data_IF_863518218878
#
_entry.id   IF_863518218878
#
_cell.length_a   1.000
_cell.length_b   1.000
_cell.length_c   1.000
_cell.angle_alpha   90.00
_cell.angle_beta   90.00
_cell.angle_gamma   90.00
#
_symmetry.space_group_name_H-M   'P 1'
#
loop_
_entity.id
_entity.type
_entity.pdbx_description
1 polymer ?
#
# COMPACT_ATOMS: atom_id res chain seq x y z
N UNK A 1 6.64 1.05 2.77
CA UNK A 1 5.49 1.04 4.24
C UNK A 1 6.22 1.29 5.25
N UNK A 2 6.08 2.46 5.71
CA UNK A 2 5.71 2.72 6.72
C UNK A 2 4.12 1.86 7.07
N UNK A 3 4.05 0.84 8.27
CA UNK A 3 2.85 0.51 8.41
C UNK A 3 1.39 1.33 7.60
N UNK A 4 1.73 2.69 7.82
CA UNK A 4 0.59 3.34 7.79
C UNK A 4 -0.21 3.64 6.28
N UNK A 5 1.22 3.68 5.49
CA UNK A 5 1.37 3.23 4.20
C UNK A 5 0.38 2.68 3.46
N UNK A 6 0.37 1.12 4.01
CA UNK A 6 -0.39 0.07 3.52
C UNK A 6 -1.49 0.06 3.96
N UNK A 7 -1.92 0.27 5.32
CA UNK A 7 -3.07 0.50 5.90
C UNK A 7 -4.10 1.64 5.80
N UNK A 8 -3.25 2.93 5.61
CA UNK A 8 -4.14 4.31 4.45
C UNK A 8 -4.61 3.90 3.13
N UNK A 9 -3.63 3.14 2.05
CA UNK A 9 -4.41 2.80 0.82
C UNK A 9 -5.71 1.61 1.00
N UNK A 10 -5.66 0.94 2.10
CA UNK A 10 -6.58 0.12 2.29
C UNK A 10 -8.29 0.57 2.68
N UNK A 11 -7.74 1.37 4.01
CA UNK A 11 -9.06 2.21 4.47
C UNK A 11 -9.29 3.16 3.75
N UNK A 12 -8.73 4.07 2.70
CA UNK A 12 -9.32 4.83 1.69
C UNK A 12 -9.45 4.08 0.92
N UNK A 13 -9.59 3.11 0.12
CA UNK A 13 -10.65 2.33 -0.58
C UNK A 13 -11.95 1.51 -0.19
N UNK A 14 -11.62 1.59 1.29
CA UNK A 14 -13.16 0.94 1.50
C UNK A 14 -14.44 2.00 1.23
N UNK A 15 -15.35 1.57 1.45
CA UNK A 15 -16.47 2.34 1.79
C UNK A 15 -16.84 3.05 2.90
N UNK A 16 -16.65 1.82 3.85
CA UNK A 16 -16.89 2.67 5.58
C UNK A 16 -16.19 3.40 6.01
N UNK A 17 -14.79 3.47 5.27
CA UNK A 17 -13.60 4.70 5.46
C UNK A 17 -13.56 5.80 5.39
N UNK A 18 -13.35 5.49 3.53
CA UNK A 18 -12.61 6.31 2.99
C UNK A 18 -12.97 7.92 3.28
N UNK A 19 -14.50 8.38 3.94
CA UNK A 19 -14.73 9.09 4.14
C UNK A 19 -14.60 10.10 5.63
N UNK A 20 -14.01 9.29 6.31
CA UNK A 20 -13.49 9.71 7.67
C UNK A 20 -11.76 10.92 7.49
N UNK A 21 -12.24 11.55 8.17
CA UNK A 21 -11.49 12.90 8.39
C UNK A 21 -9.94 12.78 8.29
N UNK A 22 -9.87 11.66 9.44
CA UNK A 22 -9.20 11.61 9.91
C UNK A 22 -7.54 10.30 9.04
N UNK A 23 -8.96 9.65 8.56
CA UNK A 23 -7.86 9.00 7.52
C UNK A 23 -6.97 10.16 6.24
N UNK A 24 -7.94 11.25 6.12
CA UNK A 24 -7.50 11.89 5.00
C UNK A 24 -6.02 12.92 5.79
N UNK A 25 -6.65 12.83 6.72
CA UNK A 25 -5.59 13.97 7.31
C UNK A 25 -4.02 13.46 7.14
N UNK A 26 -4.19 11.86 7.80
CA UNK A 26 -3.25 11.12 7.96
C UNK A 26 -2.42 10.64 6.21
N UNK A 27 -3.07 10.86 5.29
CA UNK A 27 -3.13 11.23 3.89
C UNK A 27 -2.12 11.80 3.88
N UNK A 28 -2.54 13.06 3.53
CA UNK A 28 -1.80 14.37 3.70
C UNK A 28 -0.37 14.36 4.17
N UNK A 29 -0.52 14.00 5.67
CA UNK A 29 0.52 14.04 6.50
C UNK A 29 1.86 13.05 5.94
N UNK A 30 0.87 11.81 5.10
CA UNK A 30 2.30 11.02 4.31
C UNK A 30 2.46 11.60 3.20
N UNK A 31 2.24 13.00 2.22
CA UNK A 31 2.52 13.14 1.25
C UNK A 31 3.13 13.66 1.11
N UNK A 32 3.17 14.73 1.98
CA UNK A 32 4.85 15.45 2.22
C UNK A 32 6.23 14.92 1.98
N UNK A 33 6.51 13.91 3.03
CA UNK A 33 7.48 13.90 2.41
C UNK A 33 7.91 12.85 1.21
N UNK A 34 7.01 11.95 1.11
CA UNK A 34 7.07 11.34 -0.61
C UNK A 34 7.45 11.80 -1.44
N UNK A 35 6.74 12.87 -1.43
CA UNK A 35 7.00 14.04 -2.85
C UNK A 35 8.33 14.33 -1.93
N UNK A 36 8.50 15.24 -0.75
CA UNK A 36 10.16 15.60 -0.74
C UNK A 36 11.31 14.49 -1.62
N UNK A 37 11.30 13.42 -0.94
CA UNK A 37 11.64 12.09 -1.04
C UNK A 37 12.26 11.85 -2.66
N UNK A 38 10.62 11.62 -3.64
CA UNK A 38 10.54 11.70 -4.72
C UNK A 38 10.03 9.96 -4.63
N UNK A 39 9.48 9.13 -3.80
CA UNK A 39 8.84 8.35 -3.29
C UNK A 39 7.35 7.93 -4.12
N UNK A 40 7.00 7.02 -4.64
CA UNK A 40 6.16 6.48 -5.02
C UNK A 40 5.05 6.91 -4.04
N UNK A 41 3.98 7.99 -5.38
CA UNK A 41 2.92 8.57 -4.95
C UNK A 41 1.50 7.77 -5.57
N UNK A 42 1.73 6.50 -5.86
CA UNK A 42 0.58 5.43 -6.28
C UNK A 42 -0.68 5.79 -5.27
N UNK A 43 -0.18 6.09 -3.72
CA UNK A 43 -0.95 5.90 -2.90
C UNK A 43 -2.01 7.24 -2.93
N UNK A 44 -1.92 8.21 -3.69
CA UNK A 44 -2.80 9.25 -4.14
C UNK A 44 -3.95 8.32 -4.86
N UNK A 45 -3.56 7.82 -5.79
CA UNK A 45 -5.06 7.05 -6.89
C UNK A 45 -6.19 6.61 -5.68
N UNK A 46 -5.88 6.54 -4.58
CA UNK A 46 -7.05 6.11 -3.54
C UNK A 46 -7.60 6.98 -3.09
N UNK A 47 -7.76 8.32 -2.92
CA UNK A 47 -8.23 9.67 -2.81
C UNK A 47 -9.04 10.20 -3.70
N UNK A 48 -9.71 10.62 -3.00
CA UNK A 48 -10.96 11.11 -4.50
C UNK A 48 -9.99 12.02 -5.10
N UNK A 49 -10.50 12.52 -6.45
CA UNK A 49 -9.64 13.42 -7.52
C UNK A 49 -9.79 15.19 -7.04
N UNK A 50 -10.52 15.12 -5.50
CA UNK A 50 -10.41 16.96 -5.20
C UNK A 50 -9.29 16.52 -4.40
N UNK A 51 -9.21 15.83 -3.70
CA UNK A 51 -8.21 15.84 -2.70
C UNK A 51 -6.68 15.56 -2.97
N UNK A 52 -6.65 14.28 -4.61
CA UNK A 52 -5.24 14.29 -5.07
C UNK A 52 -4.93 15.39 -5.55
N UNK A 53 -6.03 16.05 -6.52
CA UNK A 53 -5.99 17.73 -6.70
C UNK A 53 -4.36 18.30 -5.95
N UNK A 54 -5.31 18.70 -4.89
CA UNK A 54 -5.19 19.82 -3.89
C UNK A 54 -3.62 19.47 -2.87
N UNK A 55 -3.46 17.97 -2.57
CA UNK A 55 -1.86 17.48 -2.25
C UNK A 55 -0.78 17.71 -3.76
N UNK A 56 -1.14 17.61 -5.15
CA UNK A 56 -0.83 17.57 -5.92
C UNK A 56 0.17 19.10 -6.42
N UNK A 57 -1.07 20.07 -6.25
CA UNK A 57 -0.87 21.16 -7.31
C UNK A 57 0.11 22.18 -6.83
N UNK A 58 0.92 22.00 -4.85
CA UNK A 58 1.39 22.68 -4.49
C UNK A 58 3.11 22.27 -4.89
N UNK A 59 3.30 21.02 -5.62
CA UNK A 59 4.08 20.44 -5.86
C UNK A 59 4.78 20.40 -7.24
N UNK A 60 3.90 20.66 -8.16
CA UNK A 60 4.06 20.75 -9.93
C UNK A 60 5.06 21.81 -9.83
N UNK A 61 5.64 22.61 -9.33
CA UNK A 61 6.60 23.83 -9.64
C UNK A 61 8.22 23.23 -9.54
N UNK A 62 8.47 22.15 -8.51
CA UNK A 62 9.07 21.02 -7.60
C UNK A 62 9.22 20.30 -8.68
N UNK A 63 8.31 19.30 -8.90
CA UNK A 63 8.19 18.24 -10.25
C UNK A 63 8.82 18.80 -11.75
N UNK A 64 8.57 20.05 -12.11
CA UNK A 64 8.84 20.16 -13.47
C UNK A 64 10.31 20.70 -13.48
N UNK A 65 11.05 21.50 -11.92
CA UNK A 65 12.37 21.40 -11.69
C UNK A 65 13.24 20.28 -11.99
N UNK A 66 12.48 19.08 -11.26
CA UNK A 66 13.53 17.96 -11.02
C UNK A 66 13.20 17.05 -12.05
N UNK A 67 12.75 17.30 -13.07
CA UNK A 67 12.64 16.68 -14.40
C UNK A 67 14.16 16.16 -14.60
N UNK A 68 14.13 15.26 -15.47
CA UNK A 68 15.49 14.76 -16.20
C UNK A 68 15.24 14.86 -17.45
N UNK A 69 16.44 14.94 -18.42
CA UNK A 69 16.66 15.36 -19.93
C UNK A 69 15.65 13.87 -20.65
N UNK A 70 15.71 12.89 -19.65
CA UNK A 70 14.90 11.72 -20.56
C UNK A 70 13.53 11.61 -20.13
N UNK A 71 12.81 12.72 -19.46
CA UNK A 71 11.59 12.68 -19.17
C UNK A 71 11.22 12.14 -17.71
N UNK A 72 12.03 11.66 -17.40
CA UNK A 72 11.96 11.05 -15.79
C UNK A 72 12.00 11.64 -14.11
N UNK A 73 11.96 11.52 -13.07
CA UNK A 73 11.70 12.18 -12.41
C UNK A 73 13.09 11.91 -10.96
N UNK A 74 13.55 11.12 -11.35
CA UNK A 74 14.90 9.87 -10.82
C UNK A 74 15.66 9.38 -11.46
N UNK A 75 17.21 9.49 -10.75
CA UNK A 75 18.28 8.22 -10.80
C UNK A 75 17.70 6.51 -11.14
N UNK A 76 17.72 6.47 -9.72
CA UNK A 76 17.27 5.02 -9.21
C UNK A 76 16.17 4.88 -9.11
N UNK A 77 15.34 3.87 -9.79
CA UNK A 77 14.20 2.89 -9.84
C UNK A 77 12.80 4.32 -11.03
N UNK A 78 13.81 4.78 -11.68
CA UNK A 78 13.35 5.92 -12.39
C UNK A 78 12.21 5.96 -13.04
N UNK A 79 11.93 4.73 -14.06
CA UNK A 79 10.38 4.20 -14.60
C UNK A 79 9.48 4.13 -13.41
N UNK A 80 9.99 3.17 -12.65
CA UNK A 80 8.87 2.67 -11.73
C UNK A 80 8.22 3.85 -10.83
N UNK A 81 9.10 4.92 -10.51
CA UNK A 81 8.77 6.73 -9.66
C UNK A 81 7.98 7.38 -10.66
N UNK A 82 8.32 7.15 -11.63
CA UNK A 82 7.79 8.32 -13.04
C UNK A 82 6.72 7.40 -13.60
N UNK A 83 6.16 6.13 -13.22
CA UNK A 83 4.69 6.09 -13.98
C UNK A 83 3.91 5.65 -12.98
N UNK A 84 4.42 6.04 -11.28
CA UNK A 84 3.92 5.91 -10.41
C UNK A 84 3.08 7.71 -10.21
N UNK A 85 4.02 8.69 -10.13
CA UNK A 85 3.76 9.91 -10.73
C UNK A 85 2.93 10.19 -11.72
N UNK A 86 3.49 9.55 -13.06
CA UNK A 86 2.18 10.09 -14.34
C UNK A 86 0.71 9.19 -13.82
N UNK A 87 0.83 8.33 -13.01
CA UNK A 87 -0.27 7.56 -12.97
C UNK A 87 -1.34 9.38 -11.91
N UNK A 88 -0.65 9.87 -10.92
CA UNK A 88 -1.19 10.42 -9.97
C UNK A 88 -1.60 11.70 -10.36
N UNK A 89 -0.72 12.16 -11.53
CA UNK A 89 -0.93 13.59 -12.11
C UNK A 89 -2.16 13.43 -13.37
N UNK A 90 -2.01 11.83 -13.79
CA UNK A 90 -3.38 11.79 -14.73
C UNK A 90 -4.60 11.89 -13.91
N UNK A 91 -4.68 10.94 -12.64
CA UNK A 91 -5.83 11.03 -11.89
C UNK A 91 -6.33 12.31 -11.42
N UNK A 92 -5.09 13.05 -10.95
CA UNK A 92 -5.37 14.62 -10.39
C UNK A 92 -6.17 15.76 -11.53
N UNK A 93 -5.96 14.76 -13.05
CA UNK A 93 -6.06 15.85 -13.98
C UNK A 93 -4.99 16.57 -14.41
N UNK A 94 -3.75 16.89 -13.54
CA UNK A 94 -2.85 17.71 -13.32
C UNK A 94 -1.81 17.27 -14.96
N UNK A 95 -1.90 16.18 -15.33
CA UNK A 95 -1.08 15.80 -16.47
C UNK A 95 -1.72 16.62 -17.63
N UNK A 96 -2.89 16.53 -17.77
CA UNK A 96 -3.53 17.14 -19.25
C UNK A 96 -3.35 18.33 -19.08
N UNK A 97 -3.84 19.38 -17.85
CA UNK A 97 -3.02 20.77 -18.21
C UNK A 97 -1.87 20.80 -18.18
N UNK A 98 -0.66 19.87 -18.08
CA UNK A 98 0.58 20.20 -17.99
C UNK A 98 1.12 20.05 -19.20
N UNK A 99 0.24 19.03 -20.05
CA UNK A 99 0.35 18.70 -21.28
C UNK A 99 0.08 19.96 -22.54
N UNK A 100 -1.49 20.76 -22.22
CA UNK A 100 -1.70 21.59 -23.28
C UNK A 100 -1.10 22.61 -22.56
N UNK A 101 -0.40 23.09 -21.42
CA UNK A 101 0.34 23.96 -21.68
C UNK A 101 1.79 24.20 -21.48
N UNK A 102 2.08 23.42 -22.22
CA UNK A 102 3.65 22.90 -22.09
C UNK A 102 4.44 23.45 -21.05
N UNK A 103 3.85 22.88 -19.84
CA UNK A 103 5.02 23.02 -18.37
C UNK A 103 6.04 21.88 -18.02
N UNK A 104 5.84 20.78 -18.36
CA UNK A 104 7.23 19.91 -18.41
C UNK A 104 8.25 20.60 -18.99
N UNK A 105 9.46 20.26 -18.42
CA UNK A 105 10.68 20.93 -18.33
C UNK A 105 11.43 19.67 -19.74
N UNK A 106 10.78 18.66 -19.84
CA UNK A 106 10.97 17.63 -21.05
C UNK A 106 9.68 16.54 -21.10
N UNK A 107 10.14 16.52 -22.18
CA UNK A 107 8.39 15.33 -22.76
C UNK A 107 8.96 13.80 -21.48
N UNK A 108 7.82 13.68 -20.98
CA UNK A 108 7.28 13.03 -19.95
C UNK A 108 7.31 11.53 -20.38
N UNK A 109 7.05 11.26 -21.86
CA UNK A 109 6.80 10.16 -22.20
C UNK A 109 8.33 9.68 -23.06
N UNK A 110 9.20 10.45 -22.99
CA UNK A 110 10.50 9.98 -24.21
C UNK A 110 10.58 8.59 -23.53
N UNK A 111 11.28 8.39 -22.36
CA UNK A 111 11.95 6.80 -22.24
C UNK A 111 10.59 6.08 -22.00
N UNK A 112 9.34 6.12 -22.28
CA UNK A 112 8.35 4.91 -22.51
C UNK A 112 7.65 4.81 -23.60
N UNK A 113 8.07 5.17 -24.58
CA UNK A 113 7.32 4.94 -25.96
C UNK A 113 7.62 3.52 -26.89
N UNK A 114 9.02 3.29 -26.72
CA UNK A 114 9.59 1.86 -27.12
C UNK A 114 10.15 1.31 -26.30
N UNK A 115 9.94 1.48 -25.10
CA UNK A 115 10.29 0.56 -24.29
C UNK A 115 9.63 -0.83 -23.65
N UNK A 116 10.14 -1.86 -23.80
CA UNK A 116 9.63 -3.44 -24.13
C UNK A 116 9.39 -3.77 -22.38
N UNK A 117 8.92 -3.04 -21.68
CA UNK A 117 9.00 -3.79 -20.37
C UNK A 117 7.76 -3.55 -19.83
N UNK A 118 7.24 -3.63 -18.50
CA UNK A 118 6.12 -3.88 -17.76
C UNK A 118 6.05 -1.76 -17.81
N UNK A 119 6.91 -1.17 -17.76
CA UNK A 119 6.02 0.21 -17.18
C UNK A 119 6.43 0.93 -18.74
N UNK A 120 6.98 0.36 -19.49
CA UNK A 120 6.49 0.85 -20.94
C UNK A 120 5.22 0.67 -21.25
N UNK A 121 5.15 -0.95 -21.24
CA UNK A 121 3.62 -1.09 -21.85
C UNK A 121 2.46 -0.01 -20.63
N UNK A 122 2.51 -0.13 -19.49
CA UNK A 122 1.16 0.44 -18.45
C UNK A 122 1.29 1.78 -18.88
N UNK A 123 2.41 2.82 -19.06
CA UNK A 123 2.37 4.15 -19.51
C UNK A 123 1.51 4.45 -20.83
N UNK A 124 2.03 3.45 -21.76
CA UNK A 124 1.27 3.52 -23.24
C UNK A 124 -0.07 3.67 -23.08
N UNK A 125 -0.50 2.12 -22.33
CA UNK A 125 -1.66 1.94 -22.10
C UNK A 125 -3.05 2.37 -21.09
N UNK A 126 -2.22 2.48 -19.81
CA UNK A 126 -3.35 3.54 -19.14
C UNK A 126 -3.01 5.23 -18.85
N UNK A 127 -1.79 5.45 -19.52
CA UNK A 127 -1.17 7.31 -19.37
C UNK A 127 -2.06 7.48 -20.99
N UNK A 128 -0.98 7.11 -22.00
CA UNK A 128 -0.92 7.65 -23.15
C UNK A 128 -1.98 7.73 -24.27
N UNK A 129 -2.94 6.44 -23.74
CA UNK A 129 -3.70 5.47 -24.52
C UNK A 129 -3.18 5.61 -25.82
N UNK A 130 -2.14 4.35 -25.98
CA UNK A 130 -1.45 4.82 -27.53
C UNK A 130 -0.80 3.32 -27.68
N UNK A 131 -1.37 2.21 -27.68
CA UNK A 131 -0.84 1.01 -27.64
C UNK A 131 -0.34 0.98 -29.05
N UNK A 132 1.32 0.37 -29.00
CA UNK A 132 1.59 -0.70 -30.29
C UNK A 132 1.41 -1.79 -30.62
N UNK A 133 1.07 -2.20 -32.03
CA UNK A 133 0.85 -3.15 -32.63
C UNK A 133 1.72 -4.64 -31.83
N UNK A 134 3.20 -4.52 -31.30
CA UNK A 134 3.40 -5.40 -30.32
C UNK A 134 2.88 -5.42 -29.13
N UNK A 135 2.31 -4.79 -28.59
CA UNK A 135 1.52 -4.19 -26.77
C UNK A 135 1.44 -5.62 -26.26
N UNK A 136 0.31 -6.07 -27.46
CA UNK A 136 -0.55 -7.22 -26.98
C UNK A 136 0.24 -8.40 -27.12
N UNK A 137 1.45 -9.07 -27.64
CA UNK A 137 2.22 -9.94 -27.28
C UNK A 137 2.66 -9.55 -25.95
N UNK A 138 3.49 -8.30 -25.93
CA UNK A 138 4.31 -8.08 -24.64
C UNK A 138 3.50 -8.44 -23.75
N UNK A 139 2.74 -7.70 -23.51
CA UNK A 139 1.35 -7.84 -22.32
C UNK A 139 1.32 -9.65 -21.72
N UNK A 140 1.17 -10.49 -23.07
CA UNK A 140 0.74 -12.12 -22.32
C UNK A 140 2.05 -12.73 -22.07
N UNK A 141 2.96 -12.39 -23.26
CA UNK A 141 4.43 -12.71 -22.20
C UNK A 141 4.77 -11.99 -20.92
N UNK A 142 4.58 -10.88 -20.23
CA UNK A 142 4.60 -10.46 -18.70
C UNK A 142 3.28 -11.06 -18.08
N UNK A 143 2.16 -11.31 -18.66
CA UNK A 143 1.84 -12.22 -17.83
C UNK A 143 1.84 -13.83 -17.62
N UNK A 144 2.53 -14.03 -18.61
CA UNK A 144 3.01 -16.14 -18.62
C UNK A 144 3.95 -15.69 -17.72
N UNK A 145 4.96 -14.21 -17.80
CA UNK A 145 6.24 -15.22 -16.95
C UNK A 145 5.93 -14.88 -15.51
N UNK A 146 4.77 -14.22 -15.08
CA UNK A 146 4.27 -14.01 -13.46
C UNK A 146 3.48 -15.33 -13.13
N UNK A 147 2.51 -16.21 -13.96
CA UNK A 147 2.15 -17.07 -13.98
C UNK A 147 2.97 -18.53 -13.52
N UNK A 148 4.44 -18.03 -14.70
CA UNK A 148 5.23 -19.23 -14.63
C UNK A 148 5.75 -19.63 -13.00
N UNK A 149 5.59 -18.27 -12.43
CA UNK A 149 6.22 -18.45 -10.83
C UNK A 149 4.78 -18.42 -9.79
N UNK A 150 4.00 -18.80 -10.43
CA UNK A 150 2.91 -19.36 -8.73
C UNK A 150 2.96 -20.85 -8.53
N UNK A 151 3.13 -20.69 -7.17
CA UNK A 151 3.04 -22.47 -6.50
C UNK A 151 1.54 -23.04 -7.23
N UNK A 152 1.67 -24.19 -6.62
CA UNK A 152 0.91 -25.45 -6.34
C UNK A 152 -0.29 -24.78 -5.63
N UNK A 153 -0.46 -24.03 -4.78
CA UNK A 153 -1.50 -23.55 -3.84
C UNK A 153 -1.88 -22.22 -4.26
N UNK A 154 -1.17 -21.89 -5.51
CA UNK A 154 -2.14 -20.61 -5.80
C UNK A 154 -1.20 -19.19 -5.14
N UNK A 155 0.13 -19.59 -4.13
CA UNK A 155 0.73 -18.22 -4.07
C UNK A 155 1.57 -18.19 -4.92
N UNK A 156 2.16 -16.25 -4.59
CA UNK A 156 3.54 -16.05 -5.02
C UNK A 156 4.66 -16.20 -4.20
N UNK A 157 5.71 -16.50 -4.05
CA UNK A 157 7.00 -17.16 -2.91
C UNK A 157 6.32 -16.96 -1.61
N UNK A 158 4.80 -18.14 -1.49
CA UNK A 158 4.38 -18.30 -0.27
C UNK A 158 4.16 -17.15 0.65
N UNK A 159 4.13 -15.79 0.21
CA UNK A 159 4.08 -14.69 1.15
C UNK A 159 2.31 -13.79 0.92
N UNK A 160 2.06 -13.13 1.85
CA UNK A 160 0.97 -12.34 1.54
C UNK A 160 0.96 -11.20 0.66
N UNK A 161 2.44 -10.59 0.43
CA UNK A 161 2.91 -9.23 -0.01
C UNK A 161 3.32 -10.06 -1.82
N UNK A 162 3.77 -11.06 -1.43
CA UNK A 162 4.69 -11.54 -2.78
C UNK A 162 3.20 -11.95 -3.70
N UNK A 163 1.98 -12.47 -2.91
CA UNK A 163 0.67 -12.93 -4.18
C UNK A 163 -0.38 -11.36 -4.25
N UNK A 164 -0.24 -10.30 -3.11
CA UNK A 164 -1.05 -9.05 -3.14
C UNK A 164 -0.27 -8.38 -4.69
N UNK A 165 1.10 -8.27 -4.65
CA UNK A 165 1.68 -7.26 -5.73
C UNK A 165 1.75 -8.00 -7.08
N UNK A 166 1.86 -9.40 -7.42
CA UNK A 166 1.98 -9.96 -8.64
C UNK A 166 -0.08 -10.20 -9.19
N UNK A 167 -0.85 -10.18 -8.19
CA UNK A 167 -2.20 -9.78 -8.68
C UNK A 167 -2.60 -8.75 -8.64
N UNK A 168 -1.95 -7.52 -8.19
CA UNK A 168 -1.84 -6.12 -8.64
C UNK A 168 -1.51 -5.83 -10.01
N UNK A 169 -0.41 -6.66 -10.36
CA UNK A 169 0.66 -6.18 -11.57
C UNK A 169 -0.03 -6.82 -12.35
N UNK A 170 -0.87 -8.21 -12.07
CA UNK A 170 -1.72 -8.29 -13.52
C UNK A 170 -2.87 -7.51 -13.59
N UNK A 171 -3.42 -7.55 -12.62
CA UNK A 171 -4.48 -6.45 -12.78
C UNK A 171 -4.60 -5.26 -13.33
N UNK A 172 -3.18 -4.53 -13.26
CA UNK A 172 -2.48 -3.33 -14.24
C UNK A 172 -2.44 -3.96 -15.59
N UNK A 173 -2.12 -4.94 -15.94
CA UNK A 173 -2.03 -5.67 -16.98
C UNK A 173 -3.51 -5.76 -18.20
N UNK A 174 -4.17 -5.86 -17.04
CA UNK A 174 -5.75 -6.04 -17.82
C UNK A 174 -6.39 -7.65 -17.70
N UNK A 175 -5.45 -8.14 -16.60
CA UNK A 175 -6.09 -9.76 -16.34
C UNK A 175 -6.93 -9.46 -15.05
N UNK A 176 -8.03 -9.81 -15.17
CA UNK A 176 -9.42 -9.65 -14.17
C UNK A 176 -9.64 -11.02 -13.39
N UNK A 177 -10.62 -10.79 -12.89
CA UNK A 177 -10.32 -11.76 -11.42
C UNK A 177 -11.05 -12.88 -12.33
N UNK A 178 -11.87 -12.86 -13.42
CA UNK A 178 -12.18 -14.17 -14.47
C UNK A 178 -11.09 -15.36 -14.70
N UNK A 179 -9.89 -14.62 -14.37
CA UNK A 179 -8.49 -15.63 -14.46
C UNK A 179 -8.64 -16.90 -13.60
N UNK A 180 -8.65 -18.10 -13.62
CA UNK A 180 -8.53 -19.38 -12.81
C UNK A 180 -7.14 -18.85 -12.23
N UNK A 181 -6.37 -18.38 -12.61
CA UNK A 181 -4.60 -18.18 -11.46
C UNK A 181 -4.95 -16.81 -10.36
N UNK A 182 -5.64 -15.55 -11.20
CA UNK A 182 -6.20 -14.65 -10.17
C UNK A 182 -7.01 -15.68 -8.97
N UNK A 183 -8.47 -16.11 -9.40
CA UNK A 183 -9.15 -17.10 -8.50
C UNK A 183 -7.93 -18.20 -7.55
N UNK A 184 -7.32 -18.42 -7.96
CA UNK A 184 -6.53 -19.03 -7.30
C UNK A 184 -5.93 -18.31 -6.17
N UNK A 185 -4.61 -17.38 -6.59
CA UNK A 185 -3.98 -16.50 -5.46
C UNK A 185 -5.07 -15.87 -4.74
N UNK A 186 -6.04 -15.45 -5.66
CA UNK A 186 -6.98 -14.35 -4.49
C UNK A 186 -7.58 -15.61 -3.14
N UNK A 187 -7.93 -17.17 -3.58
CA UNK A 187 -8.10 -18.09 -2.38
C UNK A 187 -7.29 -18.46 -1.82
N UNK A 188 -5.86 -18.44 -2.20
CA UNK A 188 -5.03 -18.32 -1.03
C UNK A 188 -4.74 -16.98 -0.32
N UNK A 189 -4.64 -15.98 -0.57
CA UNK A 189 -4.62 -14.85 0.37
C UNK A 189 -5.75 -14.52 1.19
N UNK A 190 -6.73 -15.54 1.16
CA UNK A 190 -8.15 -15.74 2.14
C UNK A 190 -7.76 -16.70 2.85
N UNK A 191 -7.18 -17.97 2.29
CA UNK A 191 -6.51 -18.94 3.23
C UNK A 191 -5.55 -18.62 4.31
N UNK A 192 -5.04 -17.23 3.92
CA UNK A 192 -4.02 -16.76 5.26
C UNK A 192 -4.14 -15.84 6.28
N UNK A 193 -6.47 -15.63 5.79
CA UNK A 193 -6.57 -14.74 6.87
C UNK A 193 -7.23 -15.50 8.59
N UNK A 194 -6.82 -15.08 9.26
CA UNK A 194 -6.77 -15.66 10.67
C UNK A 194 -7.84 -14.83 11.61
N UNK A 195 -8.53 -14.99 12.38
CA UNK A 195 -9.12 -14.90 13.50
C UNK A 195 -8.62 -15.07 14.68
N UNK A 196 -7.28 -15.53 14.84
CA UNK A 196 -6.88 -15.60 15.68
C UNK A 196 -6.12 -14.16 16.40
N UNK A 197 -5.87 -14.25 17.84
CA UNK A 197 -5.67 -13.21 19.06
C UNK A 197 -4.38 -13.21 18.66
N UNK A 198 -3.49 -12.57 17.43
CA UNK A 198 -1.59 -12.40 17.67
C UNK A 198 -1.59 -11.62 18.97
N UNK A 199 -0.35 -12.10 20.06
CA UNK A 199 -0.24 -11.84 20.88
C UNK A 199 1.21 -11.51 20.80
N UNK A 200 2.24 -10.43 20.78
CA UNK A 200 3.40 -10.36 20.84
C UNK A 200 3.95 -9.78 22.53
N UNK A 201 4.17 -10.80 22.92
CA UNK A 201 5.03 -9.73 24.47
C UNK A 201 6.38 -9.13 24.70
N UNK A 202 6.23 -7.99 24.71
CA UNK A 202 7.35 -6.64 24.37
C UNK A 202 7.86 -6.76 25.90
N UNK A 203 9.48 -6.43 25.69
CA UNK A 203 10.48 -6.41 26.78
C UNK A 203 9.72 -6.12 27.75
N UNK A 204 8.98 -5.20 27.95
CA UNK A 204 7.92 -4.10 28.84
C UNK A 204 6.98 -4.10 29.08
N UNK A 205 6.35 -5.51 29.53
CA UNK A 205 5.43 -6.45 29.90
C UNK A 205 4.18 -5.92 29.37
N UNK A 206 3.68 -5.51 28.63
CA UNK A 206 2.84 -5.43 27.90
C UNK A 206 2.79 -6.20 26.65
N UNK A 207 0.85 -7.11 26.57
CA UNK A 207 0.45 -7.83 25.35
C UNK A 207 -0.03 -6.75 23.86
N UNK A 208 0.45 -6.96 22.95
CA UNK A 208 -0.28 -6.24 21.71
C UNK A 208 -1.14 -7.21 21.23
N UNK A 209 -2.23 -7.17 21.35
CA UNK A 209 -3.16 -7.49 20.80
C UNK A 209 -3.87 -7.26 19.64
N UNK A 210 -3.99 -8.46 18.31
CA UNK A 210 -4.25 -7.58 16.97
C UNK A 210 -5.19 -8.97 16.71
N UNK A 211 -6.48 -9.07 15.95
CA UNK A 211 -7.16 -10.10 15.65
C UNK A 211 -7.43 -9.55 13.82
N UNK A 212 -8.31 -10.63 13.64
CA UNK A 212 -8.87 -10.87 11.85
C UNK A 212 -7.95 -9.94 11.01
N UNK A 213 -6.55 -10.53 10.61
CA UNK A 213 -5.42 -10.32 10.23
C UNK A 213 -4.92 -11.54 8.81
N UNK A 214 -4.61 -10.91 7.98
CA UNK A 214 -3.91 -11.61 6.76
C UNK A 214 -2.45 -11.73 7.13
N UNK A 215 -2.12 -12.59 6.92
CA UNK A 215 -0.25 -13.36 7.30
C UNK A 215 -0.02 -14.79 6.54
N UNK A 216 1.02 -14.69 6.48
CA UNK A 216 1.76 -16.28 6.01
C UNK A 216 2.04 -16.56 7.23
N UNK A 217 3.06 -18.04 7.05
CA UNK A 217 3.45 -18.32 8.31
C UNK A 217 4.79 -17.44 8.66
N UNK A 218 5.53 -17.44 7.76
CA UNK A 218 7.11 -17.00 6.84
C UNK A 218 6.96 -15.47 7.36
N UNK A 219 7.18 -14.81 8.36
CA UNK A 219 7.56 -12.84 8.59
C UNK A 219 8.71 -12.54 7.90
N UNK A 220 9.65 -13.48 8.30
CA UNK A 220 11.20 -13.53 7.68
C UNK A 220 11.64 -13.16 6.32
N UNK A 221 10.30 -14.57 5.50
CA UNK A 221 10.25 -15.07 4.00
C UNK A 221 9.35 -13.15 3.81
N UNK A 222 8.42 -12.62 4.42
CA UNK A 222 7.27 -11.55 3.98
C UNK A 222 8.19 -10.56 4.04
N UNK A 223 9.30 -9.94 4.92
CA UNK A 223 10.10 -9.12 4.72
C UNK A 223 10.48 -8.78 3.52
N UNK A 224 11.50 -10.21 3.43
CA UNK A 224 12.39 -10.44 1.79
C UNK A 224 11.88 -9.85 0.93
N UNK A 225 10.79 -10.30 0.67
CA UNK A 225 9.98 -10.41 -0.47
C UNK A 225 9.23 -8.79 -0.65
N UNK A 226 8.66 -8.30 0.82
CA UNK A 226 8.27 -6.99 0.54
C UNK A 226 9.26 -6.12 -0.07
N UNK A 227 10.86 -6.01 0.54
CA UNK A 227 12.00 -5.27 -0.34
C UNK A 227 12.56 -5.87 -1.38
N UNK A 228 12.31 -6.79 -2.17
CA UNK A 228 12.47 -6.96 -3.51
C UNK A 228 10.98 -6.63 -4.37
N UNK A 229 10.08 -6.62 -4.28
CA UNK A 229 8.35 -6.46 -4.99
C UNK A 229 8.40 -4.69 -4.63
N UNK A 230 8.73 -4.14 -3.56
CA UNK A 230 8.48 -2.92 -3.44
C UNK A 230 9.81 -1.85 -2.41
N UNK A 231 10.52 -2.38 -3.29
CA UNK A 231 11.83 -1.64 -2.48
C UNK A 231 12.35 -0.14 -2.05
N UNK A 232 10.70 0.61 -2.26
CA UNK A 232 10.33 1.80 -1.82
C UNK A 232 9.90 1.76 -0.41
N UNK A 233 9.69 0.69 -0.34
CA UNK A 233 9.09 0.31 1.19
C UNK A 233 9.94 0.13 2.35
N UNK A 234 11.15 0.11 2.06
CA UNK A 234 12.37 0.20 3.14
C UNK A 234 11.86 -0.24 4.35
N UNK A 235 11.43 -2.03 4.56
CA UNK A 235 11.08 -2.26 5.61
C UNK A 235 11.67 -2.04 6.46
N UNK A 236 11.03 -1.20 7.69
CA UNK A 236 12.09 -1.25 9.17
C UNK A 236 12.02 -2.59 9.70
N UNK A 237 12.61 -3.41 10.04
CA UNK A 237 12.94 -4.14 9.75
C UNK A 237 12.04 -4.71 11.63
N UNK A 238 11.32 -4.25 12.24
CA UNK A 238 10.47 -4.08 13.25
C UNK A 238 9.39 -4.44 13.04
N UNK A 239 8.85 -3.88 12.22
CA UNK A 239 7.44 -3.76 11.73
C UNK A 239 6.93 -5.03 10.94
N UNK A 240 7.79 -5.51 10.04
CA UNK A 240 7.25 -6.78 9.66
C UNK A 240 7.38 -7.83 10.53
N UNK A 241 8.32 -8.27 11.83
CA UNK A 241 8.15 -9.16 12.51
C UNK A 241 7.44 -8.77 14.01
N UNK A 242 6.81 -7.52 14.29
CA UNK A 242 5.99 -7.33 15.22
C UNK A 242 4.30 -7.77 14.99
N UNK A 243 3.98 -7.46 13.93
CA UNK A 243 2.36 -7.72 13.22
C UNK A 243 2.31 -7.98 11.97
N UNK A 244 1.34 -8.69 11.52
CA UNK A 244 0.89 -8.61 10.26
C UNK A 244 0.09 -7.35 9.14
N UNK A 245 0.11 -6.19 10.17
CA UNK A 245 -0.35 -4.93 9.75
C UNK A 245 -0.11 -4.66 8.46
N UNK A 246 1.54 -4.96 7.56
CA UNK A 246 1.40 -4.38 6.42
C UNK A 246 0.71 -5.62 5.36
N UNK A 247 1.29 -7.01 5.50
CA UNK A 247 0.50 -7.76 5.34
C UNK A 247 -0.82 -7.51 5.04
N UNK A 248 -1.54 -7.05 5.74
CA UNK A 248 -3.12 -7.00 6.21
C UNK A 248 -3.54 -5.90 5.44
N UNK A 249 -2.83 -4.87 5.57
CA UNK A 249 -2.94 -3.54 4.49
C UNK A 249 -2.87 -3.78 3.08
N UNK A 250 -1.53 -4.51 2.73
CA UNK A 250 -1.50 -5.01 1.71
C UNK A 250 -3.00 -5.48 0.61
N UNK A 251 -3.10 -6.96 1.79
CA UNK A 251 -4.30 -7.52 1.50
C UNK A 251 -5.41 -7.36 0.95
N UNK A 252 -6.06 -6.75 1.97
CA UNK A 252 -6.84 -6.00 1.77
C UNK A 252 -7.50 -5.26 0.63
N UNK A 253 -6.57 -4.34 0.36
CA UNK A 253 -6.41 -3.05 -0.68
C UNK A 253 -6.71 -3.95 -1.85
N UNK A 254 -5.72 -5.32 -2.14
CA UNK A 254 -5.97 -5.98 -2.99
C UNK A 254 -7.48 -6.50 -3.21
N UNK A 255 -7.81 -6.95 -2.16
CA UNK A 255 -9.28 -7.95 -2.14
C UNK A 255 -10.11 -6.67 -2.42
N UNK A 256 -10.03 -5.48 -2.05
CA UNK A 256 -10.67 -4.60 -2.26
C UNK A 256 -10.77 -3.74 -3.96
N UNK A 257 -9.62 -4.18 -4.40
CA UNK A 257 -9.30 -4.17 -5.93
C UNK A 257 -10.15 -5.02 -7.07
N UNK A 258 -10.17 -6.41 -6.27
CA UNK A 258 -10.97 -7.45 -6.85
C UNK A 258 -12.64 -7.66 -6.25
N UNK A 259 -12.57 -6.64 -5.73
CA UNK A 259 -14.44 -6.53 -5.92
C UNK A 259 -15.31 -7.58 -4.39
N UNK A 260 -13.93 -7.14 -3.53
CA UNK A 260 -14.40 -7.80 -2.03
C UNK A 260 -14.65 -6.95 -0.69
N UNK A 261 -14.75 -6.03 -1.46
CA UNK A 261 -15.12 -4.80 -0.39
C UNK A 261 -16.36 -5.13 0.86
N UNK A 262 -17.19 -6.21 0.40
CA UNK A 262 -18.39 -6.47 1.45
C UNK A 262 -18.24 -7.69 1.84
N UNK A 263 -17.17 -8.39 1.68
CA UNK A 263 -16.96 -10.02 2.25
C UNK A 263 -16.24 -9.41 3.83
N UNK A 264 -16.95 -10.33 4.73
CA UNK A 264 -16.91 -9.88 6.33
C UNK A 264 -15.31 -9.88 6.75
N UNK A 265 -14.47 -10.92 5.83
CA UNK A 265 -13.03 -11.22 6.34
C UNK A 265 -12.38 -9.31 6.25
N UNK A 266 -12.86 -8.85 4.80
CA UNK A 266 -12.04 -7.74 5.04
C UNK A 266 -12.32 -6.53 5.64
N UNK A 267 -14.01 -6.43 5.82
CA UNK A 267 -14.63 -5.37 7.01
C UNK A 267 -13.78 -5.87 8.08
N UNK A 268 -13.81 -6.81 8.78
CA UNK A 268 -13.29 -7.28 9.95
C UNK A 268 -11.84 -6.69 9.97
N UNK A 269 -10.76 -7.33 9.07
CA UNK A 269 -9.55 -6.76 8.82
C UNK A 269 -9.81 -5.30 8.70
N UNK A 270 -10.35 -4.30 8.40
CA UNK A 270 -10.66 -2.85 8.39
C UNK A 270 -10.86 -2.42 9.67
N UNK A 271 -11.69 -3.01 10.35
CA UNK A 271 -12.56 -2.76 11.68
C UNK A 271 -11.07 -2.78 12.52
N UNK A 272 -10.15 -4.34 13.27
CA UNK A 272 -9.28 -4.30 13.30
C UNK A 272 -8.16 -3.67 13.13
N UNK A 273 -7.59 -3.11 11.91
CA UNK A 273 -6.76 -1.97 11.94
C UNK A 273 -7.02 -0.47 12.44
N UNK A 274 -8.30 -0.13 12.17
CA UNK A 274 -8.84 1.08 12.89
C UNK A 274 -8.70 0.93 14.30
N UNK A 275 -9.13 0.24 15.53
CA UNK A 275 -8.99 -0.76 16.51
C UNK A 275 -7.49 -0.20 17.12
N UNK A 276 -6.56 -0.73 16.24
CA UNK A 276 -4.96 -0.80 16.27
C UNK A 276 -4.37 0.98 16.69
N UNK A 277 -5.48 1.33 15.38
CA UNK A 277 -4.63 2.98 15.63
C UNK A 277 -5.62 3.99 16.76
N UNK A 278 -6.78 3.20 16.81
CA UNK A 278 -7.30 4.00 18.23
C UNK A 278 -6.37 3.71 19.53
N UNK A 279 -6.19 2.32 20.10
CA UNK A 279 -6.12 1.66 20.56
C UNK A 279 -4.18 2.65 21.64
N UNK A 280 -3.62 2.43 20.39
CA UNK A 280 -2.34 3.01 20.04
C UNK A 280 -1.86 3.78 19.68
N UNK A 281 -2.21 5.01 18.95
CA UNK A 281 -2.04 6.03 18.60
C UNK A 281 -1.33 5.84 17.11
N UNK A 282 -1.51 4.62 16.65
CA UNK A 282 -0.90 4.24 15.31
C UNK A 282 -0.31 3.14 14.73
N UNK A 283 0.04 2.61 13.95
CA UNK A 283 0.39 1.61 13.30
C UNK A 283 2.08 0.99 13.57
N UNK A 284 2.71 1.92 13.27
CA UNK A 284 3.92 1.52 13.26
C UNK A 284 4.85 1.10 14.94
N UNK A 285 5.61 0.20 14.97
CA UNK A 285 6.12 -0.51 15.98
C UNK A 285 6.12 0.75 16.91
N UNK A 286 7.02 1.93 16.73
CA UNK A 286 7.10 3.07 18.02
C UNK A 286 5.70 3.68 18.53
N UNK A 287 5.04 3.66 17.12
CA UNK A 287 3.40 4.34 18.09
C UNK A 287 2.96 3.14 18.85
N UNK A 288 2.95 1.88 18.34
CA UNK A 288 2.12 0.54 19.54
C UNK A 288 3.19 0.52 20.86
N UNK A 289 4.37 0.69 20.66
CA UNK A 289 5.03 0.88 21.81
C UNK A 289 4.90 1.88 22.92
N UNK A 290 4.71 3.26 22.56
CA UNK A 290 4.30 4.50 23.05
C UNK A 290 2.95 4.17 23.65
N UNK A 291 1.78 3.90 23.07
CA UNK A 291 0.46 3.59 23.34
C UNK A 291 0.56 2.23 24.31
N UNK A 292 0.91 1.30 24.65
CA UNK A 292 1.32 0.32 25.48
C UNK A 292 2.14 1.12 26.73
N UNK A 293 3.16 1.60 26.89
CA UNK A 293 3.89 2.26 27.90
C UNK A 293 2.67 3.61 28.70
N UNK A 294 1.53 3.98 27.36
CA UNK A 294 0.44 5.00 28.33
C UNK A 294 -0.28 4.40 28.86
N UNK A 295 -0.95 3.21 28.30
CA UNK A 295 -1.75 2.44 28.29
C UNK A 295 -1.51 2.00 30.39
N UNK A 296 0.29 1.46 30.37
CA UNK A 296 0.46 0.54 31.57
C UNK A 296 0.87 1.69 32.80
N UNK A 297 0.82 3.25 32.17
CA UNK A 297 1.11 4.38 33.33
C UNK A 297 -0.69 4.71 33.64
N UNK A 298 -1.80 4.33 32.83
CA UNK A 298 -3.01 4.85 33.49
C UNK A 298 -3.40 3.59 34.07
N UNK A 299 -3.08 2.40 33.87
CA UNK A 299 -3.73 1.31 34.52
C UNK A 299 -2.79 0.91 36.16
N UNK A 300 -1.48 1.42 36.43
CA UNK A 300 -0.89 1.57 37.16
C UNK A 300 -1.45 2.92 38.27
N UNK A 301 -2.14 3.92 37.49
CA UNK A 301 -2.83 5.36 37.99
C UNK A 301 -4.01 4.49 38.89
N UNK A 302 -4.54 4.18 38.49
CA UNK A 302 -6.00 3.64 38.66
C UNK A 302 -5.88 2.56 39.95
N UNK A 303 -4.91 1.71 39.84
CA UNK A 303 -4.33 0.78 40.69
C UNK A 303 -4.06 1.65 41.76
N UNK A 304 -3.20 2.51 41.67
CA UNK A 304 -2.67 3.30 42.84
C UNK A 304 -4.00 4.33 43.22
N UNK A 305 -4.93 4.55 42.46
CA UNK A 305 -6.36 5.54 43.23
C UNK A 305 -7.26 4.60 44.19
N UNK A 306 -7.84 3.44 43.34
CA UNK A 306 -7.86 2.24 43.99
C UNK A 306 -7.93 1.56 45.16
N UNK A 307 -6.23 1.80 45.44
CA UNK A 307 -5.56 1.33 46.83
C UNK A 307 -5.66 2.36 47.99
N UNK A 308 -6.19 3.65 47.17
CA UNK A 308 -6.60 5.03 48.18
C UNK A 308 -7.58 5.04 48.95
N UNK A 309 -8.66 3.91 48.63
CA UNK A 309 -10.31 4.05 49.02
C UNK A 309 -10.18 3.12 50.16
N UNK A 310 -10.42 2.71 51.29
CA UNK A 310 -10.11 1.60 52.23
C UNK A 310 -11.57 1.04 51.95
N UNK A 311 -11.31 -0.38 51.42
CA UNK A 311 -12.87 -1.26 51.93
C UNK A 311 -13.22 -0.93 52.91
N UNK A 312 -14.05 -0.32 53.62
CA UNK A 312 -15.05 -0.07 54.79
C UNK A 312 -16.13 -1.26 54.48
N UNK A 313 -15.45 -2.83 55.15
CA UNK A 313 -16.28 -3.43 55.15
C UNK A 313 -17.30 -3.35 56.23
#
# INVERSE_FOLDING_TARGET
MRCSTAVIQALMMHPNYRQHDWIMEEAIKMAKPHFKNQWDVSFLLNLDAKNAYEIIDPEIPRLIKTQKSNGLWKIKDSRRISYGLLKALKYSRHLAIMLNEDRFRYDPFLSFREENDYYGLTVRQNIMESLLPEDAKLRNQLASDIFSQQNADGSWNDTVIGTASHIETLLELGIGMDDPNIQKGTNWLFSTYSEDVYRQSNNMGGFLVAHNMFSSQNRYEEFKNALAEKPEWNPVGGCYMHLPIIQTGTAVKTLISLGFENDSRVISACDNLVELRQNYGGWCDSNIRNGLIAQKKTSRKILNEVEKFPWNS
#
